data_IF_623168140219
#
_entry.id   IF_623168140219
#
_cell.length_a   1.000
_cell.length_b   1.000
_cell.length_c   1.000
_cell.angle_alpha   90.00
_cell.angle_beta   90.00
_cell.angle_gamma   90.00
#
_symmetry.space_group_name_H-M   'P 1'
#
loop_
_entity.id
_entity.type
_entity.pdbx_description
1 polymer ?
#
# COMPACT_ATOMS: atom_id res chain seq x y z
N UNK A 1 -9.35 4.00 -25.16
CA UNK A 1 -8.73 4.87 -24.04
C UNK A 1 -8.25 3.57 -23.06
N UNK A 2 -6.85 3.34 -23.12
CA UNK A 2 -5.83 2.21 -22.43
C UNK A 2 -5.50 2.19 -21.09
N UNK A 3 -6.49 1.70 -20.46
CA UNK A 3 -5.82 1.41 -19.09
C UNK A 3 -5.30 0.25 -19.18
N UNK A 4 -4.53 0.74 -17.75
CA UNK A 4 -3.35 -0.10 -17.16
C UNK A 4 -2.62 0.05 -16.03
N UNK A 5 -2.06 -1.03 -15.56
CA UNK A 5 -1.30 -1.15 -13.99
C UNK A 5 0.40 -0.27 -14.22
N UNK A 6 0.68 0.65 -13.39
CA UNK A 6 2.42 0.49 -13.32
C UNK A 6 3.10 0.66 -11.56
N UNK A 7 4.06 -0.35 -11.38
CA UNK A 7 4.57 -0.84 -10.32
C UNK A 7 6.23 0.25 -10.63
N UNK A 8 6.77 0.38 -9.40
CA UNK A 8 8.26 1.09 -9.62
C UNK A 8 8.96 0.64 -8.45
N UNK A 9 9.99 -0.02 -9.43
CA UNK A 9 10.64 -1.43 -8.03
C UNK A 9 12.11 -1.12 -8.47
N UNK A 10 13.14 -0.24 -7.99
CA UNK A 10 14.36 -0.54 -7.78
C UNK A 10 14.89 -1.53 -6.35
N UNK A 11 15.69 -2.69 -6.92
CA UNK A 11 16.61 -3.92 -6.23
C UNK A 11 15.81 -4.97 -6.43
N UNK A 12 16.28 -5.86 -6.04
CA UNK A 12 15.62 -7.36 -6.18
C UNK A 12 14.71 -7.94 -5.41
N UNK A 13 14.98 -7.39 -4.12
CA UNK A 13 13.47 -7.38 -3.34
C UNK A 13 12.18 -6.59 -3.33
N UNK A 14 12.57 -5.40 -4.04
CA UNK A 14 11.55 -4.54 -4.39
C UNK A 14 10.48 -5.37 -5.96
N UNK A 15 11.52 -5.93 -6.46
CA UNK A 15 11.13 -6.14 -7.97
C UNK A 15 10.63 -7.61 -7.72
N UNK A 16 10.53 -8.52 -6.80
CA UNK A 16 10.19 -9.48 -6.16
C UNK A 16 8.47 -9.60 -5.40
N UNK A 17 8.37 -8.61 -4.83
CA UNK A 17 7.34 -7.87 -4.35
C UNK A 17 6.52 -7.26 -5.30
N UNK A 18 6.72 -6.63 -6.61
CA UNK A 18 5.63 -6.23 -7.72
C UNK A 18 5.39 -7.57 -8.14
N UNK A 19 6.55 -8.00 -8.67
CA UNK A 19 6.35 -9.28 -9.37
C UNK A 19 5.01 -10.04 -8.92
N UNK A 20 5.06 -10.31 -7.47
CA UNK A 20 4.04 -11.33 -6.60
C UNK A 20 2.61 -10.48 -6.87
N UNK A 21 3.09 -8.76 -6.67
CA UNK A 21 1.71 -8.04 -6.80
C UNK A 21 1.23 -8.42 -8.11
N UNK A 22 2.13 -7.92 -9.24
CA UNK A 22 1.52 -8.18 -10.52
C UNK A 22 0.99 -9.84 -10.93
N UNK A 23 1.54 -10.79 -10.24
CA UNK A 23 0.85 -12.11 -10.53
C UNK A 23 -0.31 -12.35 -9.73
N UNK A 24 -0.92 -11.84 -8.98
CA UNK A 24 -1.94 -11.79 -7.63
C UNK A 24 -3.05 -10.64 -8.46
N UNK A 25 -2.75 -9.88 -9.36
CA UNK A 25 -3.54 -9.40 -9.83
C UNK A 25 -3.95 -9.64 -11.44
N UNK A 26 -3.14 -10.45 -12.01
CA UNK A 26 -2.84 -11.16 -13.59
C UNK A 26 -4.14 -12.31 -12.82
N UNK A 27 -4.58 -12.53 -11.66
CA UNK A 27 -5.80 -13.90 -11.17
C UNK A 27 -6.81 -13.13 -11.66
N UNK A 28 -7.22 -11.92 -11.65
CA UNK A 28 -8.38 -11.64 -11.45
C UNK A 28 -8.66 -10.66 -12.95
N UNK A 29 -7.47 -9.59 -13.54
CA UNK A 29 -7.38 -9.32 -14.42
C UNK A 29 -6.47 -9.64 -15.23
N UNK A 30 -6.62 -10.60 -16.45
CA UNK A 30 -5.67 -11.23 -17.06
C UNK A 30 -4.97 -10.59 -18.31
N UNK A 31 -5.70 -9.59 -18.73
CA UNK A 31 -6.08 -8.78 -20.16
C UNK A 31 -5.65 -7.25 -19.39
N UNK A 32 -5.17 -6.98 -18.07
CA UNK A 32 -4.66 -5.46 -18.23
C UNK A 32 -3.64 -5.70 -18.31
N UNK A 33 -3.26 -4.66 -19.35
CA UNK A 33 -1.24 -4.71 -19.39
C UNK A 33 -0.88 -4.06 -18.01
N UNK A 34 0.42 -4.30 -17.75
CA UNK A 34 1.40 -4.36 -16.77
C UNK A 34 2.54 -3.76 -17.01
N UNK A 35 3.09 -2.30 -16.76
CA UNK A 35 4.23 -1.84 -16.86
C UNK A 35 5.18 -2.34 -15.69
N UNK A 36 6.51 -2.48 -15.82
CA UNK A 36 7.32 -2.24 -14.42
C UNK A 36 8.47 -1.57 -15.14
N UNK A 37 8.90 0.12 -13.69
CA UNK A 37 10.12 0.78 -14.26
C UNK A 37 10.75 -0.11 -12.81
N UNK A 38 11.98 -0.25 -13.55
CA UNK A 38 12.93 -0.95 -12.85
C UNK A 38 14.53 -0.69 -12.80
N UNK A 39 15.26 -0.85 -12.38
CA UNK A 39 16.69 -0.61 -12.38
C UNK A 39 17.45 -2.20 -12.83
N UNK A 40 16.53 -3.44 -13.14
CA UNK A 40 17.47 -5.14 -13.51
C UNK A 40 17.11 -5.26 -14.92
N UNK A 41 16.88 -5.73 -15.22
CA UNK A 41 16.30 -6.83 -16.67
C UNK A 41 15.61 -7.72 -16.16
N UNK A 42 13.96 -7.98 -16.22
CA UNK A 42 13.70 -9.11 -15.61
C UNK A 42 12.19 -10.02 -16.45
N UNK A 43 12.95 -11.39 -16.53
CA UNK A 43 11.70 -11.95 -17.46
C UNK A 43 10.31 -12.19 -16.33
N UNK A 44 9.09 -11.39 -17.18
CA UNK A 44 8.10 -12.04 -16.07
C UNK A 44 6.71 -12.45 -16.95
N UNK A 45 6.30 -13.92 -16.79
CA UNK A 45 4.64 -13.37 -17.70
C UNK A 45 3.61 -12.76 -16.65
N UNK A 46 3.88 -11.81 -16.15
CA UNK A 46 2.97 -10.82 -15.66
C UNK A 46 3.15 -9.95 -16.14
N UNK A 47 4.23 -9.10 -16.59
CA UNK A 47 4.23 -8.14 -16.97
C UNK A 47 4.33 -7.86 -18.72
N UNK A 48 3.68 -7.03 -18.90
CA UNK A 48 3.77 -6.84 -20.78
C UNK A 48 4.36 -5.67 -21.12
N UNK A 49 5.06 -4.73 -20.08
CA UNK A 49 6.25 -4.10 -20.33
C UNK A 49 7.38 -3.65 -19.45
N UNK A 50 8.31 -3.73 -19.55
CA UNK A 50 9.47 -3.15 -18.25
C UNK A 50 10.12 -2.24 -19.49
N UNK A 51 10.36 -1.03 -18.37
CA UNK A 51 11.31 0.21 -18.67
C UNK A 51 12.58 0.33 -17.60
N UNK A 52 13.66 -0.08 -18.06
CA UNK A 52 14.60 0.29 -17.60
C UNK A 52 14.83 2.06 -16.75
N UNK A 53 15.47 2.17 -15.34
CA UNK A 53 15.64 3.57 -14.82
C UNK A 53 16.79 3.37 -14.54
N UNK A 54 16.94 4.64 -14.12
CA UNK A 54 18.45 5.05 -13.00
C UNK A 54 17.91 5.03 -11.80
N UNK A 55 19.10 4.28 -10.78
CA UNK A 55 19.01 3.99 -9.56
C UNK A 55 19.24 5.56 -8.83
N UNK A 56 19.69 6.52 -9.57
CA UNK A 56 19.63 7.94 -9.32
C UNK A 56 18.73 8.18 -8.06
N UNK A 57 17.99 8.24 -8.04
CA UNK A 57 16.63 9.24 -6.82
C UNK A 57 16.04 7.64 -5.97
N UNK A 58 16.05 8.49 -4.90
CA UNK A 58 15.42 7.43 -3.54
C UNK A 58 14.09 7.24 -4.03
N UNK A 59 13.52 5.87 -3.41
CA UNK A 59 12.70 4.78 -4.17
C UNK A 59 11.53 6.06 -4.00
N UNK A 60 11.13 6.78 -3.08
CA UNK A 60 9.96 7.52 -3.02
C UNK A 60 9.46 8.69 -4.14
N UNK A 61 11.02 9.28 -4.46
CA UNK A 61 11.23 10.01 -5.62
C UNK A 61 11.02 9.46 -6.84
N UNK A 62 11.84 8.26 -6.90
CA UNK A 62 11.35 7.74 -8.63
C UNK A 62 10.05 7.26 -8.40
N UNK A 63 9.24 6.83 -7.76
CA UNK A 63 7.66 6.47 -7.40
C UNK A 63 6.69 7.95 -8.40
N UNK A 64 6.95 9.15 -7.63
CA UNK A 64 6.40 10.41 -8.69
C UNK A 64 6.70 9.93 -9.63
N UNK A 65 8.26 10.53 -9.85
CA UNK A 65 8.66 10.60 -11.07
C UNK A 65 7.94 9.77 -12.29
N UNK A 66 8.46 8.19 -11.69
CA UNK A 66 7.73 7.60 -13.13
C UNK A 66 6.17 7.54 -13.06
N UNK A 67 5.23 7.57 -12.03
CA UNK A 67 3.72 7.67 -12.40
C UNK A 67 3.87 8.90 -13.02
N UNK A 68 4.33 10.18 -13.53
CA UNK A 68 4.19 10.91 -14.66
C UNK A 68 4.55 10.23 -15.83
N UNK A 69 5.27 9.57 -16.13
CA UNK A 69 5.96 9.16 -17.49
C UNK A 69 4.98 7.53 -17.68
N UNK A 70 3.40 7.30 -16.93
CA UNK A 70 2.93 6.20 -17.45
C UNK A 70 2.05 5.89 -19.36
N UNK A 71 2.70 4.95 -19.80
CA UNK A 71 2.02 4.69 -20.35
C UNK A 71 0.38 4.71 -21.25
N UNK A 72 0.00 4.33 -20.06
CA UNK A 72 -1.45 4.19 -20.16
C UNK A 72 -2.35 5.89 -20.34
N UNK A 73 -3.73 5.62 -20.93
CA UNK A 73 -4.41 6.84 -20.89
C UNK A 73 -5.18 6.80 -19.30
N UNK A 74 -4.92 5.67 -18.60
CA UNK A 74 -6.34 5.50 -17.18
C UNK A 74 -5.09 4.44 -16.50
N UNK A 75 -4.52 5.05 -15.42
CA UNK A 75 -3.29 4.21 -14.71
C UNK A 75 -4.09 3.87 -13.25
N UNK A 76 -3.82 2.90 -12.76
CA UNK A 76 -3.52 2.16 -11.47
C UNK A 76 -2.21 1.95 -11.21
N UNK A 77 -1.32 2.93 -10.66
CA UNK A 77 -0.17 2.89 -9.28
C UNK A 77 -0.56 1.74 -8.34
N UNK A 78 0.39 1.14 -8.28
CA UNK A 78 0.49 0.15 -7.17
C UNK A 78 1.95 0.16 -6.20
N UNK A 79 2.01 0.25 -4.98
CA UNK A 79 3.21 0.33 -4.38
C UNK A 79 3.55 -1.25 -5.06
N UNK A 80 4.83 -1.81 -4.28
CA UNK A 80 5.22 -3.14 -4.58
C UNK A 80 4.68 -4.16 -3.41
N UNK A 81 4.42 -3.96 -2.59
CA UNK A 81 3.92 -4.67 -1.21
C UNK A 81 2.56 -4.47 -1.34
N UNK A 82 1.84 -4.62 -2.25
CA UNK A 82 0.13 -4.97 -2.58
C UNK A 82 -0.03 -6.44 -2.41
N UNK A 83 -1.27 -6.96 -2.29
CA UNK A 83 -1.44 -8.22 -2.98
C UNK A 83 -3.50 -8.25 -3.44
N UNK A 84 -3.35 -8.43 -4.79
CA UNK A 84 -5.07 -8.02 -4.78
C UNK A 84 -5.47 -9.63 -4.67
N UNK A 85 -6.45 -9.51 -4.40
CA UNK A 85 -7.96 -10.09 -3.74
C UNK A 85 -9.32 -9.82 -4.47
N UNK A 86 -8.89 -9.40 -5.70
CA UNK A 86 -10.51 -9.51 -6.35
C UNK A 86 -10.34 -8.42 -7.52
N UNK A 87 -11.16 -8.59 -8.54
CA UNK A 87 -11.74 -7.37 -9.34
C UNK A 87 -11.41 -6.16 -8.90
N UNK A 88 -10.52 -5.12 -10.08
CA UNK A 88 -10.47 -3.56 -9.94
C UNK A 88 -11.24 -3.04 -10.74
N UNK A 89 -11.39 -3.41 -11.86
CA UNK A 89 -12.25 -2.76 -13.15
C UNK A 89 -13.24 -1.63 -12.58
N UNK A 90 -13.90 -1.45 -11.73
CA UNK A 90 -14.38 -0.48 -11.28
C UNK A 90 -13.89 0.64 -10.92
N UNK A 91 -12.82 0.44 -10.48
CA UNK A 91 -11.84 1.31 -10.09
C UNK A 91 -11.81 2.65 -11.21
N UNK A 92 -11.57 2.19 -12.29
CA UNK A 92 -10.97 2.60 -13.14
C UNK A 92 -12.42 3.71 -13.91
N UNK A 93 -13.79 3.13 -13.53
CA UNK A 93 -14.87 4.23 -13.73
C UNK A 93 -14.90 5.30 -13.49
N UNK A 94 -14.27 5.51 -11.90
CA UNK A 94 -14.03 6.64 -11.14
C UNK A 94 -13.17 7.86 -11.82
N UNK A 95 -12.27 7.87 -12.97
CA UNK A 95 -12.05 8.70 -13.80
C UNK A 95 -12.62 9.05 -14.71
N UNK A 96 -14.15 8.68 -14.78
CA UNK A 96 -15.41 9.26 -15.82
C UNK A 96 -15.62 10.63 -15.36
N UNK A 97 -15.23 10.75 -13.79
CA UNK A 97 -15.94 11.99 -12.90
C UNK A 97 -14.83 12.92 -12.47
N UNK A 98 -13.55 11.89 -12.37
CA UNK A 98 -12.68 12.32 -11.55
C UNK A 98 -11.31 12.55 -12.06
N UNK A 99 -10.46 13.13 -11.45
CA UNK A 99 -8.86 13.40 -12.28
C UNK A 99 -8.05 12.23 -11.85
N UNK A 100 -8.10 11.97 -10.48
CA UNK A 100 -7.54 10.84 -9.90
C UNK A 100 -8.37 10.40 -8.62
N UNK A 101 -8.22 9.36 -7.97
CA UNK A 101 -8.54 9.04 -6.88
C UNK A 101 -7.56 7.97 -6.15
N UNK A 102 -7.59 8.15 -4.50
CA UNK A 102 -6.84 7.35 -3.57
C UNK A 102 -7.66 7.07 -2.75
N UNK A 103 -6.73 6.12 -1.47
CA UNK A 103 -7.34 5.69 -0.29
C UNK A 103 -6.84 6.92 0.81
N UNK A 104 -7.52 7.16 1.88
CA UNK A 104 -7.28 7.50 3.20
C UNK A 104 -6.07 6.78 3.72
N UNK A 105 -5.26 7.36 4.44
CA UNK A 105 -4.46 6.88 4.79
C UNK A 105 -4.73 6.32 6.51
N UNK A 106 -4.75 5.46 7.02
CA UNK A 106 -5.23 4.74 8.05
C UNK A 106 -4.24 4.96 9.32
N UNK A 107 -4.77 5.54 10.11
CA UNK A 107 -4.40 5.27 11.55
C UNK A 107 -3.19 6.04 12.12
N UNK A 108 -3.08 6.86 11.21
CA UNK A 108 -1.85 7.93 12.27
C UNK A 108 -2.61 9.26 12.01
N UNK A 109 -1.86 10.48 12.96
CA UNK A 109 -2.02 11.76 12.95
C UNK A 109 -2.04 12.11 11.59
N UNK A 110 -2.76 12.46 11.15
CA UNK A 110 -2.87 13.50 9.83
C UNK A 110 -1.36 14.33 9.93
N UNK A 111 -0.98 14.33 9.37
CA UNK A 111 0.46 15.23 9.16
C UNK A 111 0.30 16.39 8.78
N UNK A 112 0.65 17.40 10.29
CA UNK A 112 0.06 19.01 9.68
C UNK A 112 0.65 19.55 8.68
N UNK A 113 -0.22 20.09 8.21
CA UNK A 113 0.78 20.87 6.97
C UNK A 113 0.20 22.53 6.94
N UNK A 114 0.56 23.37 6.77
CA UNK A 114 0.79 24.40 7.01
C UNK A 114 -0.17 25.43 5.72
N UNK A 115 -1.94 25.78 6.20
CA UNK A 115 -2.41 26.08 5.30
C UNK A 115 -3.52 25.38 4.86
N UNK A 116 -3.46 23.78 5.18
CA UNK A 116 -3.96 22.62 5.14
C UNK A 116 -4.86 21.99 6.07
N UNK A 117 -6.23 22.69 5.52
CA UNK A 117 -7.05 22.07 7.12
C UNK A 117 -7.03 21.17 7.33
N UNK A 118 -7.28 20.42 8.45
CA UNK A 118 -7.72 19.27 9.54
C UNK A 118 -8.55 18.16 8.86
N UNK A 119 -9.38 18.83 8.13
CA UNK A 119 -10.42 18.18 7.73
C UNK A 119 -10.34 17.58 6.45
N UNK A 120 -8.80 18.39 5.60
CA UNK A 120 -9.08 17.91 4.57
C UNK A 120 -7.85 16.60 4.82
N UNK A 121 -8.37 15.47 4.13
CA UNK A 121 -7.56 13.82 4.45
C UNK A 121 -6.17 13.96 3.97
N UNK A 122 -4.96 12.68 4.56
CA UNK A 122 -3.74 12.47 4.31
C UNK A 122 -4.71 11.72 3.49
N UNK A 123 -3.89 11.24 2.19
CA UNK A 123 -4.11 9.88 1.33
C UNK A 123 -2.77 8.99 0.88
N UNK A 124 -2.80 7.69 1.52
CA UNK A 124 -2.08 6.50 1.28
C UNK A 124 -1.96 6.86 -0.48
N UNK A 125 -0.46 6.81 -0.69
CA UNK A 125 1.12 7.08 -1.97
C UNK A 125 0.86 5.48 -2.29
N UNK A 126 0.39 4.50 -2.09
CA UNK A 126 0.78 2.88 -2.51
C UNK A 126 -0.74 2.88 -3.46
N UNK A 127 -1.75 3.17 -3.55
CA UNK A 127 -2.89 2.91 -3.92
C UNK A 127 -3.23 4.15 -5.38
N UNK A 128 -2.68 4.68 -6.05
CA UNK A 128 -3.51 5.99 -6.55
C UNK A 128 -3.82 5.34 -8.16
N UNK A 129 -4.79 5.71 -8.44
CA UNK A 129 -5.51 5.81 -9.31
C UNK A 129 -5.37 7.58 -10.60
N UNK A 130 -5.23 7.50 -11.29
CA UNK A 130 -5.28 8.95 -12.07
C UNK A 130 -5.20 9.05 -13.47
N UNK A 131 -6.07 9.76 -14.35
CA UNK A 131 -5.80 10.32 -15.74
C UNK A 131 -4.47 10.60 -15.99
N UNK A 132 -4.04 10.42 -17.32
CA UNK A 132 -2.81 10.28 -17.89
C UNK A 132 -2.77 12.36 -18.88
N UNK A 133 -3.54 12.89 -18.11
CA UNK A 133 -3.72 14.26 -18.58
C UNK A 133 -2.89 15.30 -18.49
N UNK A 134 -2.79 16.02 -19.27
CA UNK A 134 -1.56 17.23 -18.73
C UNK A 134 -2.11 17.87 -17.59
N UNK A 135 -3.04 18.09 -16.90
CA UNK A 135 -3.23 18.67 -16.04
C UNK A 135 -2.67 17.78 -14.52
N UNK A 136 -3.10 16.63 -14.55
CA UNK A 136 -2.40 15.66 -13.97
C UNK A 136 -1.01 15.55 -13.93
N UNK A 137 -0.18 15.53 -15.02
CA UNK A 137 0.96 15.38 -15.16
C UNK A 137 1.66 16.38 -14.72
N UNK A 138 0.97 17.90 -14.87
CA UNK A 138 1.47 19.03 -14.27
C UNK A 138 1.09 18.86 -12.52
N UNK A 139 0.41 18.53 -12.14
CA UNK A 139 0.32 18.01 -10.86
C UNK A 139 1.64 17.13 -10.48
N UNK A 140 1.77 15.84 -10.84
CA UNK A 140 2.83 15.16 -10.44
C UNK A 140 4.26 15.81 -10.56
N UNK A 141 4.17 17.09 -11.59
CA UNK A 141 5.55 17.81 -11.50
C UNK A 141 5.69 18.75 -10.40
N UNK A 142 4.41 19.22 -9.91
CA UNK A 142 4.26 20.38 -8.68
C UNK A 142 4.58 19.25 -7.38
N UNK A 143 3.49 18.43 -7.34
CA UNK A 143 4.11 16.83 -6.11
C UNK A 143 5.42 16.88 -6.24
N UNK A 144 6.57 16.62 -7.04
CA UNK A 144 7.94 15.87 -7.17
C UNK A 144 8.80 17.32 -6.29
N UNK A 145 8.10 18.79 -7.04
CA UNK A 145 8.67 19.94 -7.00
C UNK A 145 8.30 20.25 -4.82
N UNK A 146 7.29 19.78 -4.45
CA UNK A 146 6.76 20.07 -2.80
C UNK A 146 7.87 18.71 -2.28
N UNK A 147 8.22 18.09 -2.64
CA UNK A 147 8.23 16.48 -2.27
C UNK A 147 10.03 16.71 -2.24
N UNK A 148 10.31 17.42 -3.08
CA UNK A 148 12.06 17.80 -3.10
C UNK A 148 12.23 18.76 -2.23
N UNK A 149 11.50 19.77 -1.39
CA UNK A 149 11.45 20.79 -0.71
C UNK A 149 11.76 19.95 0.56
N UNK A 150 12.82 21.11 1.75
CA UNK A 150 12.79 21.02 2.99
C UNK A 150 12.36 20.89 3.53
N UNK A 151 11.29 21.31 3.54
CA UNK A 151 9.58 20.64 4.69
C UNK A 151 9.66 19.65 4.60
N UNK A 152 9.71 19.11 3.63
CA UNK A 152 9.29 17.38 3.38
C UNK A 152 10.43 16.22 4.33
N UNK A 153 11.81 16.99 4.63
CA UNK A 153 13.13 16.31 4.54
C UNK A 153 12.70 16.36 6.20
N UNK A 154 12.12 14.89 7.19
CA UNK A 154 11.98 14.78 8.65
C UNK A 154 13.13 14.13 8.96
N UNK A 155 14.46 14.43 9.48
CA UNK A 155 15.18 13.63 10.17
C UNK A 155 16.03 12.96 8.90
N UNK A 156 16.36 13.65 7.83
CA UNK A 156 16.92 13.09 6.90
C UNK A 156 16.08 11.88 5.77
N UNK A 157 14.69 12.09 6.24
CA UNK A 157 13.96 11.08 4.98
C UNK A 157 12.80 11.84 4.34
N UNK A 158 12.13 11.83 3.26
CA UNK A 158 11.57 12.69 2.44
C UNK A 158 10.31 11.90 2.89
N UNK A 159 8.93 12.41 2.88
CA UNK A 159 7.47 12.08 3.15
C UNK A 159 6.69 12.47 1.92
N UNK A 160 6.47 11.43 1.52
CA UNK A 160 5.85 11.54 0.02
C UNK A 160 4.14 11.72 0.24
N UNK A 161 3.44 10.85 1.70
CA UNK A 161 2.07 11.57 1.74
C UNK A 161 1.09 12.69 2.30
N UNK A 162 2.43 13.47 3.24
CA UNK A 162 2.09 14.68 3.48
C UNK A 162 2.79 15.50 2.43
N UNK A 163 3.60 15.33 1.50
CA UNK A 163 3.38 16.30 0.12
C UNK A 163 2.57 16.23 -0.64
N UNK A 164 2.07 15.04 -1.15
CA UNK A 164 0.83 14.36 -2.22
C UNK A 164 -0.08 15.17 -1.28
N UNK A 165 -0.61 15.67 0.06
CA UNK A 165 -2.12 15.96 0.56
C UNK A 165 -1.96 17.16 0.27
N UNK A 166 -0.24 17.95 0.74
CA UNK A 166 -0.26 19.42 0.59
C UNK A 166 -0.37 19.90 -1.31
N UNK A 167 0.32 19.03 -1.95
CA UNK A 167 0.12 18.88 -3.70
C UNK A 167 -1.63 19.21 -4.01
N UNK A 168 -2.13 18.16 -3.51
CA UNK A 168 -3.41 18.26 -3.61
C UNK A 168 -4.65 19.41 -3.46
N UNK A 169 -4.01 19.62 -1.84
CA UNK A 169 -4.99 20.62 -1.33
C UNK A 169 -4.50 22.37 -2.17
N UNK A 170 -3.35 22.24 -2.48
CA UNK A 170 -2.92 23.50 -3.11
C UNK A 170 -3.71 23.68 -5.03
N UNK A 171 -4.19 21.90 -5.84
CA UNK A 171 -4.75 22.31 -7.01
C UNK A 171 -5.93 21.82 -7.38
N UNK A 172 -6.37 22.61 -8.47
CA UNK A 172 -7.83 22.75 -8.67
C UNK A 172 -7.90 20.59 -9.69
N UNK A 173 -7.76 19.83 -9.24
CA UNK A 173 -7.61 18.92 -9.41
C UNK A 173 -8.94 17.68 -8.45
N UNK A 174 -9.92 17.30 -9.37
CA UNK A 174 -11.31 16.02 -8.52
C UNK A 174 -10.58 15.25 -8.04
N UNK A 175 -10.68 15.05 -6.82
CA UNK A 175 -10.25 13.60 -5.99
C UNK A 175 -11.03 13.11 -5.71
N UNK A 176 -11.47 11.81 -6.17
CA UNK A 176 -12.14 11.15 -5.15
C UNK A 176 -11.68 10.28 -4.36
N UNK A 177 -12.53 10.16 -3.29
CA UNK A 177 -11.98 8.86 -1.87
C UNK A 177 -12.38 7.40 -2.55
N UNK A 178 -11.30 6.53 -2.70
CA UNK A 178 -11.88 5.27 -2.68
C UNK A 178 -12.19 4.39 -1.18
N UNK A 179 -12.94 3.27 -1.42
CA UNK A 179 -12.89 2.80 0.03
C UNK A 179 -11.94 1.99 0.84
N UNK A 180 -11.99 1.98 1.64
CA UNK A 180 -10.66 1.23 2.83
C UNK A 180 -10.72 -0.25 1.98
N UNK A 181 -11.29 -0.76 0.98
CA UNK A 181 -11.24 -2.24 0.90
C UNK A 181 -10.17 -2.29 -0.24
N UNK A 182 -9.93 -1.30 -1.01
CA UNK A 182 -8.74 -1.01 -2.20
C UNK A 182 -7.42 -0.28 -2.08
N UNK A 183 -7.58 -0.77 -0.29
CA UNK A 183 -6.20 -0.81 0.20
C UNK A 183 -6.02 -0.53 1.62
N UNK A 184 -6.42 -2.25 1.49
CA UNK A 184 -6.58 -2.64 3.37
C UNK A 184 -5.38 -2.51 4.00
N UNK A 185 -4.85 -1.72 5.09
CA UNK A 185 -3.99 -1.93 5.83
C UNK A 185 -4.08 -2.99 7.16
N UNK A 186 -4.02 -4.13 6.92
CA UNK A 186 -4.83 -4.87 7.77
C UNK A 186 -4.01 -5.14 9.48
N UNK A 187 -2.66 -4.35 9.66
CA UNK A 187 -2.12 -4.30 10.55
C UNK A 187 -2.72 -3.40 11.84
N UNK A 188 -2.31 -2.15 11.33
CA UNK A 188 -2.07 -1.01 12.15
C UNK A 188 -3.29 -1.05 13.09
N UNK A 189 -4.27 -1.85 12.66
CA UNK A 189 -5.74 -1.45 13.24
C UNK A 189 -6.70 -0.69 12.27
N UNK A 190 -7.88 -1.14 12.46
CA UNK A 190 -8.80 -0.46 11.07
C UNK A 190 -10.32 -1.05 11.03
N UNK A 191 -10.67 -0.71 10.22
CA UNK A 191 -12.38 -1.30 9.95
C UNK A 191 -12.78 -1.07 8.47
N UNK A 192 -13.14 -2.36 8.18
CA UNK A 192 -13.49 -2.63 6.52
C UNK A 192 -14.90 -3.04 6.33
N UNK A 193 -15.92 -2.40 5.59
CA UNK A 193 -17.14 -3.29 4.60
C UNK A 193 -16.88 -3.85 3.42
N UNK A 194 -17.44 -4.52 3.32
CA UNK A 194 -17.30 -5.35 2.12
C UNK A 194 -16.63 -6.25 1.24
N UNK A 195 -16.45 -6.84 0.27
CA UNK A 195 -14.87 -7.51 -0.07
C UNK A 195 -13.63 -6.73 -0.09
N UNK A 196 -12.74 -7.41 0.42
CA UNK A 196 -11.24 -6.81 0.56
C UNK A 196 -10.93 -6.96 -1.32
N UNK A 197 -10.42 -5.85 -1.55
CA UNK A 197 -9.77 -5.45 -3.26
C UNK A 197 -8.19 -5.72 -3.07
N UNK A 198 -7.95 -5.36 -2.40
CA UNK A 198 -6.30 -4.89 -2.00
C UNK A 198 -5.89 -4.85 -0.83
N UNK A 199 -5.06 -6.14 -0.39
CA UNK A 199 -4.05 -5.61 0.90
C UNK A 199 -2.82 -5.32 0.62
N UNK A 200 -2.02 -4.20 1.83
CA UNK A 200 -0.77 -3.48 1.21
C UNK A 200 -0.37 -3.60 3.00
N UNK A 201 0.71 -4.34 2.46
CA UNK A 201 1.74 -4.12 4.01
C UNK A 201 2.77 -4.96 3.46
N UNK A 202 4.13 -3.69 3.30
CA UNK A 202 5.60 -4.51 3.66
C UNK A 202 5.73 -5.39 4.71
N UNK A 203 5.36 -7.00 4.83
CA UNK A 203 5.36 -7.76 6.20
C UNK A 203 5.72 -9.05 5.55
N UNK A 204 5.78 -9.84 6.65
CA UNK A 204 6.11 -11.23 6.66
C UNK A 204 4.68 -12.05 6.81
N UNK A 205 3.47 -11.26 6.32
CA UNK A 205 2.25 -12.15 6.61
C UNK A 205 2.02 -12.91 4.97
N UNK A 206 1.63 -13.99 5.18
CA UNK A 206 1.01 -14.86 4.14
C UNK A 206 -0.37 -14.32 3.49
N UNK A 207 -0.36 -13.28 2.93
CA UNK A 207 -1.41 -12.33 2.08
C UNK A 207 -2.50 -13.80 2.06
N UNK A 208 -2.21 -14.97 0.67
CA UNK A 208 -3.82 -15.39 0.58
C UNK A 208 -4.39 -16.28 2.08
N UNK A 209 -3.57 -15.97 3.01
CA UNK A 209 -3.96 -16.51 4.86
C UNK A 209 -5.10 -15.59 5.04
N UNK A 210 -4.22 -14.44 5.06
CA UNK A 210 -4.95 -12.95 5.10
C UNK A 210 -6.26 -12.09 4.69
N UNK A 211 -6.51 -12.63 2.91
CA UNK A 211 -7.04 -12.84 1.84
C UNK A 211 -8.19 -13.69 2.38
N UNK A 212 -7.90 -14.72 2.98
CA UNK A 212 -9.09 -16.06 3.04
C UNK A 212 -9.49 -15.58 4.46
N UNK A 213 -8.73 -15.05 5.70
CA UNK A 213 -9.43 -14.78 6.92
C UNK A 213 -10.30 -13.07 7.07
N UNK A 214 -9.84 -12.39 6.46
CA UNK A 214 -10.70 -11.25 6.06
C UNK A 214 -12.23 -11.30 4.82
N UNK A 215 -12.30 -11.89 3.95
CA UNK A 215 -13.00 -12.05 3.27
C UNK A 215 -13.93 -13.38 3.37
N UNK A 216 -13.93 -14.14 4.87
CA UNK A 216 -14.83 -14.69 5.28
C UNK A 216 -16.27 -14.43 5.23
N UNK A 217 -16.37 -12.81 5.05
CA UNK A 217 -17.97 -12.06 5.22
C UNK A 217 -17.71 -10.74 4.58
N UNK A 218 -18.49 -10.38 4.08
CA UNK A 218 -18.40 -8.74 3.55
C UNK A 218 -19.22 -8.01 4.56
N UNK A 219 -19.77 -8.48 5.96
CA UNK A 219 -20.34 -7.53 6.55
C UNK A 219 -19.20 -6.69 7.44
N UNK A 220 -19.41 -5.50 8.00
CA UNK A 220 -18.32 -4.71 8.76
C UNK A 220 -17.79 -5.71 10.12
N UNK A 221 -15.96 -5.50 9.29
CA UNK A 221 -14.92 -6.04 10.51
C UNK A 221 -13.67 -5.07 10.86
N UNK A 222 -13.55 -5.54 12.14
CA UNK A 222 -12.62 -4.51 12.69
C UNK A 222 -11.47 -5.87 12.48
N UNK A 223 -10.11 -5.30 12.15
CA UNK A 223 -8.95 -6.05 11.84
C UNK A 223 -7.97 -4.75 13.45
N UNK A 224 -7.23 -5.86 14.03
CA UNK A 224 -6.17 -5.27 14.94
C UNK A 224 -4.69 -6.37 15.25
N UNK A 225 -3.47 -5.87 14.96
CA UNK A 225 -2.66 -6.43 15.15
C UNK A 225 -2.78 -7.42 13.67
N UNK A 226 -2.94 -8.91 14.44
CA UNK A 226 -2.88 -10.17 13.53
C UNK A 226 -4.02 -10.82 13.64
N UNK A 227 -5.52 -10.20 14.04
CA UNK A 227 -6.89 -10.66 14.20
C UNK A 227 -7.83 -10.06 14.32
N UNK A 228 -8.83 -10.77 12.69
CA UNK A 228 -9.72 -9.98 12.13
C UNK A 228 -11.18 -10.25 13.75
N UNK A 229 -12.14 -9.62 13.53
CA UNK A 229 -13.35 -9.72 14.52
C UNK A 229 -14.62 -9.31 13.38
N UNK A 230 -15.51 -9.75 13.43
CA UNK A 230 -16.99 -9.69 12.96
C UNK A 230 -18.10 -8.99 13.87
N UNK A 231 -18.62 -7.67 13.64
CA UNK A 231 -19.97 -7.55 14.90
C UNK A 231 -21.55 -8.28 14.19
N UNK A 232 -21.83 -9.51 15.33
CA UNK A 232 -23.02 -9.57 15.05
C UNK A 232 -24.13 -9.15 15.90
N UNK A 233 -25.41 -9.31 15.39
CA UNK A 233 -26.57 -8.57 15.57
C UNK A 233 -27.18 -9.99 16.52
N UNK A 234 -27.83 -10.13 18.11
CA UNK A 234 -28.62 -11.16 18.53
C UNK A 234 -29.62 -10.69 19.30
N UNK A 235 -29.65 -11.71 19.73
CA UNK A 235 -31.35 -11.20 20.83
C UNK A 235 -32.55 -10.39 19.69
N UNK A 236 -34.08 -11.54 20.19
CA UNK A 236 -35.05 -11.13 19.24
C UNK A 236 -35.71 -9.76 19.75
N UNK A 237 -36.13 -9.34 20.82
CA UNK A 237 -37.13 -8.13 21.75
C UNK A 237 -35.64 -7.44 22.54
N UNK A 238 -34.24 -7.60 22.35
CA UNK A 238 -33.67 -6.98 22.87
C UNK A 238 -32.53 -7.25 21.97
N UNK A 239 -31.97 -6.31 21.28
CA UNK A 239 -31.17 -6.36 20.32
C UNK A 239 -29.56 -6.15 20.99
N UNK A 240 -28.81 -7.18 21.23
CA UNK A 240 -26.85 -6.94 21.52
C UNK A 240 -26.42 -7.21 20.80
N UNK A 241 -24.74 -6.47 20.42
CA UNK A 241 -23.76 -6.85 19.56
C UNK A 241 -22.64 -7.56 19.94
N UNK A 242 -22.63 -8.24 19.53
CA UNK A 242 -21.32 -9.07 20.44
C UNK A 242 -20.63 -9.56 19.01
N UNK A 243 -18.73 -9.08 19.76
CA UNK A 243 -17.60 -9.10 18.48
C UNK A 243 -17.23 -11.00 18.54
N UNK A 244 -17.48 -11.53 17.11
CA UNK A 244 -17.08 -12.67 17.08
C UNK A 244 -15.49 -12.97 16.11
N UNK A 245 -14.83 -13.36 16.54
CA UNK A 245 -13.35 -13.54 15.91
C UNK A 245 -13.71 -14.21 14.65
N UNK A 246 -13.18 -13.70 13.76
CA UNK A 246 -13.32 -14.47 12.27
C UNK A 246 -11.99 -15.29 11.90
N UNK A 247 -10.55 -14.91 12.65
CA UNK A 247 -9.69 -15.60 12.82
C UNK A 247 -8.27 -14.80 13.17
N UNK A 248 -7.03 -15.72 12.90
CA UNK A 248 -5.72 -14.78 12.93
C UNK A 248 -5.12 -14.98 11.90
N UNK A 249 -4.45 -14.31 11.39
CA UNK A 249 -3.74 -14.22 10.24
C UNK A 249 -2.08 -14.80 10.10
N UNK A 250 -1.29 -14.64 11.55
CA UNK A 250 -0.15 -14.98 11.93
C UNK A 250 0.99 -14.11 11.09
N UNK A 251 1.51 -14.27 12.05
CA UNK A 251 3.15 -13.67 11.33
C UNK A 251 3.72 -15.00 10.65
N UNK A 252 4.30 -14.99 10.02
CA UNK A 252 5.04 -16.02 9.17
C UNK A 252 5.99 -16.73 10.34
N UNK A 253 5.92 -17.68 11.01
CA UNK A 253 7.01 -17.85 12.15
C UNK A 253 7.96 -18.22 12.60
N UNK A 254 8.63 -19.19 11.29
CA UNK A 254 9.69 -19.85 11.32
C UNK A 254 11.27 -18.60 10.50
N UNK A 255 10.56 -17.83 9.50
CA UNK A 255 11.50 -16.95 8.45
C UNK A 255 11.94 -15.99 9.31
N UNK A 256 11.13 -15.05 10.26
CA UNK A 256 11.03 -13.84 10.53
C UNK A 256 12.30 -14.41 12.32
N UNK A 257 12.32 -15.47 12.41
CA UNK A 257 12.85 -15.94 13.94
C UNK A 257 14.31 -16.29 13.23
N UNK A 258 14.27 -17.09 12.31
CA UNK A 258 15.57 -17.32 11.40
C UNK A 258 16.47 -15.68 10.64
N UNK A 259 15.85 -14.62 10.25
CA UNK A 259 16.85 -13.92 9.57
C UNK A 259 16.79 -12.82 10.34
N UNK A 260 16.15 -12.96 11.70
CA UNK A 260 16.56 -11.76 12.75
C UNK A 260 17.77 -12.90 13.34
N UNK A 261 17.55 -13.49 13.43
CA UNK A 261 18.64 -14.32 14.25
C UNK A 261 20.05 -13.97 13.24
N UNK A 262 20.07 -14.38 11.77
CA UNK A 262 20.63 -14.06 11.26
C UNK A 262 21.66 -12.73 11.38
N UNK A 263 20.63 -12.21 11.02
CA UNK A 263 21.19 -10.47 11.27
C UNK A 263 21.50 -9.78 12.41
N UNK A 264 21.35 -10.64 13.73
CA UNK A 264 21.74 -10.39 14.80
C UNK A 264 23.24 -10.68 14.84
N UNK A 265 23.18 -12.22 14.30
CA UNK A 265 24.55 -12.99 14.13
C UNK A 265 25.63 -12.51 13.48
N UNK A 266 25.23 -11.83 12.16
CA UNK A 266 26.10 -11.25 11.55
C UNK A 266 26.56 -9.83 12.30
N UNK A 267 25.60 -8.68 12.84
CA UNK A 267 26.00 -7.80 13.34
C UNK A 267 26.50 -8.02 14.86
N UNK A 268 26.29 -9.07 15.88
CA UNK A 268 26.66 -8.95 17.60
C UNK A 268 27.33 -10.00 17.46
N UNK A 269 27.60 -11.22 16.69
CA UNK A 269 28.29 -12.40 17.08
C UNK A 269 26.94 -12.99 17.82
N UNK A 270 27.75 -14.19 17.67
CA UNK A 270 26.84 -15.66 19.07
C UNK A 270 26.17 -14.65 20.47
N UNK A 271 27.60 -14.82 20.90
CA UNK A 271 27.21 -13.80 21.96
C UNK A 271 26.38 -13.23 22.06
N UNK A 272 26.72 -11.91 21.80
CA UNK A 272 25.57 -10.88 21.80
C UNK A 272 24.34 -11.02 21.29
N UNK A 273 24.08 -11.80 20.35
CA UNK A 273 22.57 -12.39 20.34
C UNK A 273 22.19 -12.81 21.25
N UNK A 274 22.86 -14.05 22.15
CA UNK A 274 22.08 -14.72 23.24
C UNK A 274 21.55 -13.73 24.24
N UNK A 275 22.57 -12.93 24.60
CA UNK A 275 22.74 -11.72 25.84
C UNK A 275 21.54 -11.42 25.50
N UNK A 276 21.05 -11.15 24.25
CA UNK A 276 20.20 -10.06 23.76
C UNK A 276 18.44 -10.82 23.84
N UNK A 277 18.98 -11.63 23.57
CA UNK A 277 17.79 -12.78 23.40
C UNK A 277 17.13 -13.19 25.01
N UNK A 278 18.39 -13.64 26.14
CA UNK A 278 18.20 -13.71 27.14
C UNK A 278 17.28 -12.49 28.28
N UNK A 279 18.14 -10.97 27.64
CA UNK A 279 17.18 -9.68 28.28
C UNK A 279 15.53 -9.70 27.93
N UNK A 280 15.13 -9.92 26.19
CA UNK A 280 13.75 -10.10 26.27
C UNK A 280 12.78 -10.69 26.87
N UNK A 281 13.56 -11.89 27.14
CA UNK A 281 12.79 -12.73 28.27
C UNK A 281 12.66 -12.53 29.21
N UNK A 282 13.51 -12.15 29.94
CA UNK A 282 13.52 -11.38 31.39
C UNK A 282 12.44 -10.42 31.33
N UNK A 283 12.54 -9.50 30.52
CA UNK A 283 11.70 -8.24 30.15
C UNK A 283 10.07 -8.42 29.84
N UNK A 284 9.88 -9.98 29.60
CA UNK A 284 8.78 -9.95 29.26
C UNK A 284 7.67 -11.12 30.66
N UNK A 285 8.45 -10.52 31.96
CA UNK A 285 7.47 -11.27 32.89
C UNK A 285 7.12 -10.06 33.79
#
# INVERSE_FOLDING_TARGET
>A
MVNGVIYVATGDKYIEEALYSAASLKRYMPHLPVTLFTDRDVESPYLDQLVLVDEAHSAKRAKIHYMSQSPYERTLFLDTDTYICGDLTDTFDMLDHFDLAAVHENGQETYPVEQVPTSFPEYNSGVILFQNTERVRAFFQQWQTIFDSETWIVKGRHFDQPSFRQALYESDLRIATLTSQYNCHFVDGGCVAGEIKILHRRSNFDFPVVEKVLNQTIRPRIYIADRAYVTNKIGGLVPRVEAQQLGVFGKAPQQLVVERWQKYLEREGLRGTLHRAWKRLRGKV
#
